data_IF_355608346798
#
_entry.id   IF_355608346798
#
_cell.length_a   1.000
_cell.length_b   1.000
_cell.length_c   1.000
_cell.angle_alpha   90.00
_cell.angle_beta   90.00
_cell.angle_gamma   90.00
#
_symmetry.space_group_name_H-M   'P 1'
#
loop_
_entity.id
_entity.type
_entity.pdbx_description
1 polymer ?
#
# COMPACT_ATOMS: atom_id res chain seq x y z
N UNK A 1 60.58 -27.80 20.70
CA UNK A 1 58.90 -27.85 20.96
C UNK A 1 58.58 -27.28 22.44
N UNK A 2 58.59 -25.82 22.60
CA UNK A 2 57.85 -24.54 23.36
C UNK A 2 58.48 -23.46 22.79
N UNK A 3 57.29 -22.77 22.21
CA UNK A 3 57.31 -21.29 22.19
C UNK A 3 56.07 -21.36 20.33
N UNK A 4 55.09 -21.80 20.73
CA UNK A 4 54.03 -21.19 19.51
C UNK A 4 52.22 -21.57 20.46
N UNK A 5 52.59 -22.00 21.83
CA UNK A 5 51.02 -21.26 22.07
C UNK A 5 50.65 -20.44 23.32
N UNK A 6 52.00 -19.32 22.88
CA UNK A 6 51.59 -17.88 23.87
C UNK A 6 50.40 -17.40 22.95
N UNK A 7 51.02 -17.22 21.99
CA UNK A 7 49.80 -15.95 20.93
C UNK A 7 48.37 -16.42 20.86
N UNK A 8 48.45 -17.72 20.81
CA UNK A 8 46.83 -18.18 20.20
C UNK A 8 46.17 -17.65 21.90
N UNK A 9 46.69 -18.05 22.90
CA UNK A 9 45.87 -17.51 23.85
C UNK A 9 45.66 -16.03 23.99
N UNK A 10 46.51 -15.63 23.53
CA UNK A 10 46.66 -13.82 24.01
C UNK A 10 45.33 -13.17 22.85
N UNK A 11 45.30 -13.90 21.89
CA UNK A 11 44.77 -13.20 20.54
C UNK A 11 42.39 -13.54 21.29
N UNK A 12 42.67 -14.90 21.71
CA UNK A 12 41.30 -15.25 22.50
C UNK A 12 40.64 -14.83 23.33
N UNK A 13 41.59 -14.02 24.69
CA UNK A 13 41.61 -13.01 25.38
C UNK A 13 41.47 -11.97 25.18
N UNK A 14 41.73 -11.67 23.87
CA UNK A 14 41.61 -9.82 23.26
C UNK A 14 39.98 -10.08 22.55
N UNK A 15 39.41 -10.95 22.34
CA UNK A 15 38.70 -11.33 21.77
C UNK A 15 36.85 -11.15 22.87
N UNK A 16 37.46 -12.05 23.80
CA UNK A 16 36.47 -12.21 24.77
C UNK A 16 36.28 -10.93 25.36
N UNK A 17 37.79 -10.27 26.26
CA UNK A 17 37.66 -9.00 26.82
C UNK A 17 37.22 -7.85 25.47
N UNK A 18 36.51 -7.63 24.65
CA UNK A 18 36.02 -7.21 23.52
C UNK A 18 34.42 -7.38 23.52
N UNK A 19 34.09 -8.34 23.89
CA UNK A 19 32.71 -8.99 23.99
C UNK A 19 31.96 -8.65 25.18
N UNK A 20 33.18 -8.15 26.18
CA UNK A 20 32.52 -7.94 27.53
C UNK A 20 31.84 -6.65 28.15
N UNK A 21 32.30 -5.58 27.28
CA UNK A 21 31.64 -4.46 27.10
C UNK A 21 29.99 -4.19 26.30
N UNK A 22 29.89 -5.05 25.88
CA UNK A 22 28.70 -5.28 24.72
C UNK A 22 27.37 -5.89 25.59
N UNK A 23 28.20 -6.56 26.95
CA UNK A 23 27.40 -7.34 27.87
C UNK A 23 27.14 -6.45 28.93
N UNK A 24 27.45 -5.53 29.24
CA UNK A 24 27.66 -4.15 29.99
C UNK A 24 27.10 -2.95 29.36
N UNK A 25 26.84 -2.44 27.97
CA UNK A 25 25.95 -1.74 27.49
C UNK A 25 25.08 -0.93 28.57
N UNK A 26 26.09 0.07 29.24
CA UNK A 26 26.11 1.38 29.99
C UNK A 26 24.13 1.97 29.60
N UNK A 27 23.24 1.81 30.05
CA UNK A 27 21.72 2.23 29.81
C UNK A 27 22.29 3.95 29.55
N UNK A 28 21.74 3.91 28.45
CA UNK A 28 21.94 5.28 27.53
C UNK A 28 21.57 6.83 28.93
N UNK A 29 22.02 7.60 29.39
CA UNK A 29 22.02 8.60 29.97
C UNK A 29 21.31 9.99 29.24
N UNK A 30 19.79 10.24 29.83
CA UNK A 30 19.94 11.66 28.74
C UNK A 30 20.81 12.67 29.19
N UNK A 31 21.14 13.52 28.23
CA UNK A 31 21.72 14.72 28.04
C UNK A 31 21.29 15.76 29.01
N UNK A 32 19.95 15.68 29.01
CA UNK A 32 19.25 16.88 29.67
C UNK A 32 17.82 16.07 30.94
N UNK A 33 17.78 16.72 31.77
CA UNK A 33 16.47 15.86 32.86
C UNK A 33 15.39 15.82 32.63
N UNK A 34 14.79 15.69 30.66
CA UNK A 34 13.55 15.67 30.54
C UNK A 34 12.90 14.18 30.68
N UNK A 35 13.87 13.28 31.23
CA UNK A 35 13.56 12.12 31.01
C UNK A 35 13.39 11.21 29.88
N UNK A 36 12.93 9.83 29.73
CA UNK A 36 12.64 8.97 28.49
C UNK A 36 11.38 8.82 28.11
N UNK A 37 10.86 8.77 27.16
CA UNK A 37 9.17 8.48 26.39
C UNK A 37 9.08 7.15 27.18
N UNK A 38 7.58 6.97 27.70
CA UNK A 38 6.84 5.70 28.00
C UNK A 38 6.35 5.39 26.76
N UNK A 39 6.49 4.23 25.70
CA UNK A 39 5.63 3.79 25.14
C UNK A 39 4.79 3.00 25.48
N UNK A 40 3.59 2.81 24.76
CA UNK A 40 2.41 2.11 25.05
C UNK A 40 2.00 1.32 24.21
N UNK A 41 0.73 0.55 23.81
CA UNK A 41 0.42 -0.05 22.88
C UNK A 41 0.81 -1.83 23.02
N UNK A 42 0.38 -2.76 21.67
CA UNK A 42 -0.02 -3.86 21.36
C UNK A 42 1.55 -4.29 21.60
N UNK A 43 2.03 -5.78 21.66
CA UNK A 43 3.62 -5.86 21.38
C UNK A 43 3.86 -6.35 19.94
N UNK A 44 4.84 -5.89 19.47
CA UNK A 44 4.75 -6.29 17.90
C UNK A 44 5.32 -7.74 17.71
N UNK A 45 4.77 -8.15 16.40
CA UNK A 45 5.24 -9.83 15.89
C UNK A 45 6.95 -9.70 15.80
N UNK A 46 7.57 -10.84 16.35
CA UNK A 46 8.68 -11.13 16.28
C UNK A 46 9.01 -11.70 14.28
N UNK A 47 9.69 -11.18 14.08
CA UNK A 47 10.35 -11.64 12.41
C UNK A 47 10.84 -13.03 12.04
N UNK A 48 9.75 -13.62 11.63
CA UNK A 48 10.01 -15.59 10.87
C UNK A 48 11.75 -15.25 10.03
N UNK A 49 12.31 -16.49 10.41
CA UNK A 49 13.42 -16.84 9.78
C UNK A 49 14.38 -17.26 9.83
N UNK A 50 15.89 -16.67 9.80
CA UNK A 50 16.51 -16.53 10.10
C UNK A 50 17.54 -15.73 9.85
N UNK A 51 18.24 -14.97 10.97
CA UNK A 51 19.06 -13.73 10.44
C UNK A 51 20.17 -13.86 10.32
N UNK A 52 20.39 -13.10 9.23
CA UNK A 52 22.20 -13.27 8.19
C UNK A 52 22.42 -12.01 7.79
N UNK A 53 23.71 -11.71 7.77
CA UNK A 53 24.38 -10.72 6.94
C UNK A 53 23.48 -9.79 5.52
N UNK A 54 22.83 -9.16 5.56
CA UNK A 54 22.09 -9.02 4.38
C UNK A 54 20.90 -9.55 3.83
N UNK A 55 20.72 -10.71 4.18
CA UNK A 55 19.52 -11.44 4.00
C UNK A 55 18.25 -11.97 4.88
N UNK A 56 18.69 -10.83 6.31
CA UNK A 56 17.07 -11.08 6.85
C UNK A 56 15.85 -10.99 6.39
N UNK A 57 15.78 -9.80 5.35
CA UNK A 57 14.45 -9.43 5.56
C UNK A 57 14.14 -10.68 4.01
N UNK A 58 15.36 -11.27 3.52
CA UNK A 58 14.48 -11.83 2.31
C UNK A 58 14.59 -13.14 2.79
N UNK A 59 14.58 -13.53 4.28
CA UNK A 59 14.59 -15.00 4.88
C UNK A 59 13.37 -14.95 4.91
N UNK A 60 13.02 -13.53 6.20
CA UNK A 60 11.28 -12.95 6.65
C UNK A 60 10.38 -13.60 5.26
N UNK A 61 10.55 -12.93 4.06
CA UNK A 61 9.72 -13.27 3.16
C UNK A 61 9.12 -14.64 2.58
N UNK A 62 10.57 -15.07 2.94
CA UNK A 62 10.78 -16.71 2.13
C UNK A 62 10.00 -17.36 3.18
N UNK A 63 10.35 -17.29 4.07
CA UNK A 63 9.62 -18.19 5.36
C UNK A 63 8.22 -17.93 5.36
N UNK A 64 7.36 -17.18 5.23
CA UNK A 64 6.01 -16.62 4.69
C UNK A 64 5.39 -17.08 3.09
N UNK A 65 6.17 -16.60 1.92
CA UNK A 65 5.93 -16.07 0.79
C UNK A 65 4.82 -17.87 0.34
N UNK A 66 5.03 -18.83 1.40
CA UNK A 66 3.24 -19.97 0.76
C UNK A 66 2.13 -19.33 1.08
N UNK A 67 1.94 -18.72 1.89
CA UNK A 67 0.90 -17.91 2.63
C UNK A 67 0.13 -16.88 1.65
N UNK A 68 -0.55 -15.69 2.33
CA UNK A 68 -0.86 -14.38 2.31
C UNK A 68 -1.15 -13.55 3.82
N UNK A 69 0.12 -14.25 5.00
CA UNK A 69 0.05 -13.41 5.96
C UNK A 69 1.26 -13.20 6.70
N UNK A 70 1.77 -12.14 6.05
CA UNK A 70 3.24 -11.51 6.08
C UNK A 70 3.51 -10.46 7.10
N UNK A 71 4.88 -10.82 7.88
CA UNK A 71 5.35 -10.40 9.40
C UNK A 71 5.02 -8.70 8.86
N UNK A 72 5.39 -7.90 7.21
CA UNK A 72 5.38 -6.40 7.23
C UNK A 72 3.93 -6.05 7.54
N UNK A 73 3.09 -6.67 7.02
CA UNK A 73 2.00 -6.45 7.16
C UNK A 73 1.23 -6.52 8.62
N UNK A 74 1.64 -7.53 9.40
CA UNK A 74 1.27 -7.54 10.46
C UNK A 74 2.30 -6.84 11.72
N UNK A 75 3.00 -6.12 11.57
CA UNK A 75 3.73 -4.84 11.79
C UNK A 75 3.07 -3.95 12.19
N UNK A 76 2.66 -3.66 11.05
CA UNK A 76 1.88 -2.05 10.48
C UNK A 76 -0.02 -2.47 10.14
N UNK A 77 -0.03 -3.53 11.34
CA UNK A 77 -1.83 -3.54 10.89
C UNK A 77 -2.67 -2.52 11.95
N UNK A 78 -3.38 -2.54 11.83
CA UNK A 78 -4.49 -1.35 11.95
C UNK A 78 -5.86 -2.49 12.23
N UNK A 79 -6.11 -2.51 13.49
CA UNK A 79 -7.27 -3.13 13.09
C UNK A 79 -8.47 -2.63 13.68
N UNK A 80 -9.56 -2.70 13.38
CA UNK A 80 -10.81 -1.68 13.98
C UNK A 80 -10.74 -0.45 13.47
N UNK A 81 -11.15 0.54 14.53
CA UNK A 81 -11.25 2.23 14.10
C UNK A 81 -9.88 3.13 15.13
N UNK A 82 -8.79 2.04 15.04
CA UNK A 82 -7.74 2.59 15.79
C UNK A 82 -6.42 2.79 15.33
N UNK A 83 -5.75 4.29 15.04
CA UNK A 83 -6.59 5.15 15.33
C UNK A 83 -7.81 5.00 14.10
N UNK A 84 -9.16 6.27 14.28
CA UNK A 84 -10.14 6.36 13.24
C UNK A 84 -9.37 7.49 12.51
N UNK A 85 -9.96 7.11 10.87
CA UNK A 85 -8.99 8.07 10.12
C UNK A 85 -9.93 7.74 8.76
N UNK A 86 -9.83 8.37 7.70
CA UNK A 86 -10.34 8.47 6.06
C UNK A 86 -9.00 8.20 5.39
N UNK A 87 -8.42 7.14 5.83
CA UNK A 87 -7.25 6.66 5.06
C UNK A 87 -6.82 5.38 4.90
N UNK A 88 -6.34 4.74 3.38
CA UNK A 88 -6.85 3.21 3.05
C UNK A 88 -5.29 3.18 2.80
N UNK A 89 -4.11 2.18 3.26
CA UNK A 89 -2.86 1.83 3.40
C UNK A 89 -2.51 1.14 2.30
N UNK A 90 -3.24 0.46 1.41
CA UNK A 90 -3.10 0.03 0.19
C UNK A 90 -3.31 1.12 -0.94
N UNK A 91 -2.24 1.50 -2.06
CA UNK A 91 -2.21 1.57 -3.08
C UNK A 91 -1.03 1.31 -3.94
N UNK A 92 -1.29 1.66 -5.31
CA UNK A 92 -0.24 1.20 -6.41
C UNK A 92 0.94 2.36 -6.44
N UNK A 93 1.37 2.36 -7.73
CA UNK A 93 2.71 3.42 -7.93
C UNK A 93 2.30 5.01 -7.86
N UNK A 94 0.82 5.06 -8.99
CA UNK A 94 0.18 6.16 -9.05
C UNK A 94 -1.04 6.25 -8.68
N UNK A 95 -2.11 5.19 -8.46
CA UNK A 95 -3.23 5.08 -7.96
C UNK A 95 -3.57 4.59 -6.23
N UNK A 96 -4.31 6.02 -5.31
CA UNK A 96 -4.42 5.71 -4.53
C UNK A 96 -5.88 5.98 -3.67
N UNK A 97 -5.97 6.58 -2.64
CA UNK A 97 -7.73 7.15 -1.50
C UNK A 97 -7.11 8.05 -1.00
N UNK A 98 -6.87 9.21 -1.56
CA UNK A 98 -6.62 10.56 -1.02
C UNK A 98 -7.76 10.75 0.39
N UNK A 99 -8.99 10.10 0.11
CA UNK A 99 -9.98 10.58 1.27
C UNK A 99 -10.36 8.74 0.87
N UNK A 100 -10.60 8.11 2.06
CA UNK A 100 -10.96 6.20 2.13
C UNK A 100 -12.68 7.27 3.19
N UNK A 101 -13.74 6.30 2.24
CA UNK A 101 -14.57 5.99 3.06
C UNK A 101 -14.92 4.30 3.24
N UNK A 102 -14.93 3.78 4.44
CA UNK A 102 -15.28 2.59 4.96
C UNK A 102 -16.70 2.48 4.81
N UNK A 103 -17.92 3.04 4.66
CA UNK A 103 -18.79 2.63 4.55
C UNK A 103 -19.59 2.48 3.05
N UNK A 104 -18.53 2.66 1.73
CA UNK A 104 -18.95 1.80 0.77
C UNK A 104 -17.74 0.95 0.54
N UNK A 105 -18.83 0.08 0.26
CA UNK A 105 -18.42 -1.61 -0.46
C UNK A 105 -17.73 -1.21 -1.62
N UNK A 106 -16.07 -1.40 -1.86
CA UNK A 106 -15.56 -1.13 -3.20
C UNK A 106 -14.51 -0.03 -2.87
N UNK A 107 -13.96 1.21 -3.54
CA UNK A 107 -13.31 1.71 -3.27
C UNK A 107 -14.20 3.35 -3.28
N UNK A 108 -14.65 3.38 -2.23
CA UNK A 108 -15.04 4.78 -1.87
C UNK A 108 -14.63 5.96 -1.21
N UNK A 109 -14.72 7.01 -1.29
CA UNK A 109 -13.92 8.69 -0.59
C UNK A 109 -13.40 8.89 -1.95
N UNK A 110 -11.95 10.23 -2.31
CA UNK A 110 -11.44 10.18 -3.41
C UNK A 110 -10.70 9.41 -3.90
N UNK A 111 -10.83 9.06 -5.10
CA UNK A 111 -10.20 8.47 -5.51
C UNK A 111 -8.94 9.66 -6.47
N UNK A 112 -8.11 9.16 -5.89
CA UNK A 112 -6.74 9.74 -6.87
C UNK A 112 -5.45 8.61 -7.85
N UNK A 113 -5.14 9.74 -9.00
CA UNK A 113 -4.02 9.05 -9.36
C UNK A 113 -3.35 10.13 -10.17
N UNK A 114 -2.07 9.80 -9.45
CA UNK A 114 -0.98 11.22 -8.63
C UNK A 114 -1.49 11.85 -7.50
N UNK A 115 -2.63 12.47 -8.21
CA UNK A 115 -3.65 13.56 -7.16
C UNK A 115 -4.86 13.04 -7.30
N UNK A 116 -6.32 13.59 -6.43
CA UNK A 116 -7.31 13.55 -6.81
C UNK A 116 -7.86 13.94 -8.12
N UNK A 117 -8.62 12.57 -8.63
CA UNK A 117 -9.23 12.63 -10.28
C UNK A 117 -10.29 13.77 -10.30
N UNK A 118 -11.33 13.58 -9.28
CA UNK A 118 -12.63 14.49 -9.17
C UNK A 118 -13.24 14.45 -7.95
N UNK A 119 -12.77 14.13 -6.93
CA UNK A 119 -13.15 14.34 -5.32
C UNK A 119 -14.39 12.88 -5.52
N UNK A 120 -14.06 12.19 -6.32
CA UNK A 120 -15.24 10.72 -6.31
C UNK A 120 -15.10 9.55 -5.97
N UNK A 121 -15.59 8.46 -5.84
CA UNK A 121 -15.18 7.48 -5.47
C UNK A 121 -14.60 6.38 -6.86
N UNK A 122 -13.81 5.95 -6.37
CA UNK A 122 -13.18 4.99 -7.45
C UNK A 122 -14.19 4.22 -8.16
N UNK A 123 -15.13 3.46 -7.38
CA UNK A 123 -16.13 2.64 -7.63
C UNK A 123 -16.63 2.16 -6.63
N UNK A 124 -18.09 1.91 -6.34
CA UNK A 124 -19.12 1.60 -5.35
C UNK A 124 -19.70 0.59 -5.82
N UNK A 125 -20.15 -1.07 -4.75
CA UNK A 125 -20.87 -2.27 -4.66
C UNK A 125 -21.83 -2.20 -4.22
N UNK A 126 -22.96 -2.00 -4.65
CA UNK A 126 -24.28 -1.41 -3.92
C UNK A 126 -24.61 -3.17 -3.90
N UNK A 127 -25.31 -3.66 -3.00
CA UNK A 127 -26.33 -4.89 -2.33
C UNK A 127 -27.50 -5.07 -1.98
N UNK A 128 -28.38 -5.51 -2.65
CA UNK A 128 -29.66 -5.48 -2.78
C UNK A 128 -30.66 -7.10 -2.78
N UNK A 129 -31.64 -6.88 -2.01
CA UNK A 129 -32.19 -6.04 -0.97
C UNK A 129 -31.14 -6.12 0.33
N UNK A 130 -32.06 -4.81 1.54
CA UNK A 130 -31.11 -5.08 2.30
C UNK A 130 -30.35 -3.35 2.41
N UNK A 131 -29.61 -3.11 3.88
CA UNK A 131 -28.42 -2.13 4.41
C UNK A 131 -27.58 -2.82 4.95
N UNK A 132 -26.68 -3.00 4.12
CA UNK A 132 -25.11 -2.96 4.48
C UNK A 132 -24.53 -2.28 5.55
N UNK A 133 -24.40 -2.94 6.80
CA UNK A 133 -23.78 -2.30 7.57
C UNK A 133 -21.85 -2.90 7.94
N UNK A 134 -21.18 -1.82 8.15
CA UNK A 134 -19.59 -2.28 8.29
C UNK A 134 -19.69 -2.95 9.62
N UNK A 135 -19.36 -3.98 10.08
CA UNK A 135 -18.80 -3.97 11.23
C UNK A 135 -17.55 -4.36 11.87
N UNK A 136 -17.23 -2.88 12.48
CA UNK A 136 -16.15 -2.20 12.35
C UNK A 136 -15.31 -2.66 13.41
N UNK A 137 -15.63 -3.22 14.47
CA UNK A 137 -14.76 -4.46 14.80
C UNK A 137 -14.22 -5.89 14.39
N UNK A 138 -14.37 -6.05 13.10
CA UNK A 138 -13.84 -6.65 12.26
C UNK A 138 -13.27 -6.21 10.94
N UNK A 139 -12.83 -4.97 11.14
CA UNK A 139 -12.20 -4.20 10.18
C UNK A 139 -10.97 -4.09 10.52
N UNK A 140 -9.95 -4.78 9.75
CA UNK A 140 -8.35 -4.60 9.64
C UNK A 140 -7.41 -4.38 8.27
N UNK A 141 -6.86 -3.34 8.83
CA UNK A 141 -5.82 -2.76 7.24
C UNK A 141 -4.42 -2.93 7.80
N UNK A 142 -3.96 -3.16 6.33
CA UNK A 142 -1.99 -3.13 6.42
C UNK A 142 -1.86 -2.46 5.68
N UNK A 143 -0.73 -2.01 4.89
CA UNK A 143 0.19 -1.74 3.25
C UNK A 143 -0.14 -2.31 2.78
N UNK A 144 -0.63 -3.66 2.76
CA UNK A 144 -0.58 -4.00 1.36
C UNK A 144 -2.09 -4.68 1.21
N UNK A 145 -2.96 -4.16 1.64
CA UNK A 145 -4.69 -4.85 2.03
C UNK A 145 -5.53 -4.43 2.82
N UNK A 146 -6.81 -4.18 2.90
CA UNK A 146 -7.61 -3.84 3.56
C UNK A 146 -8.90 -4.91 3.70
N UNK A 147 -9.44 -5.47 4.56
CA UNK A 147 -10.24 -6.12 5.18
C UNK A 147 -11.81 -5.77 6.14
N UNK A 148 -13.00 -5.82 5.13
CA UNK A 148 -14.04 -5.64 6.36
C UNK A 148 -15.37 -6.25 5.92
N UNK A 149 -16.18 -6.13 7.15
CA UNK A 149 -17.39 -7.26 7.05
C UNK A 149 -18.71 -6.44 7.23
N UNK A 150 -19.67 -6.59 6.60
CA UNK A 150 -20.89 -5.91 6.20
C UNK A 150 -21.79 -6.71 6.76
N UNK A 151 -22.87 -6.50 7.23
CA UNK A 151 -23.67 -7.66 7.46
C UNK A 151 -25.27 -7.02 7.28
N UNK A 152 -26.28 -7.12 6.66
CA UNK A 152 -27.50 -6.80 6.43
C UNK A 152 -28.95 -8.15 6.78
N UNK A 153 -29.24 -7.72 7.58
CA UNK A 153 -30.53 -9.67 8.29
C UNK A 153 -29.14 -10.58 8.90
N UNK A 154 -29.79 -11.97 7.62
CA UNK A 154 -28.44 -12.90 8.27
C UNK A 154 -27.80 -12.86 6.81
N UNK A 155 -27.35 -11.87 6.28
CA UNK A 155 -26.28 -12.07 5.24
C UNK A 155 -25.23 -11.13 5.62
N UNK A 156 -23.93 -11.99 5.55
CA UNK A 156 -22.67 -11.34 5.91
C UNK A 156 -21.85 -11.19 4.60
N UNK A 157 -21.34 -10.14 4.11
CA UNK A 157 -20.58 -9.81 3.16
C UNK A 157 -19.14 -9.86 3.99
N UNK A 158 -17.84 -10.80 3.77
CA UNK A 158 -16.61 -10.24 3.91
C UNK A 158 -15.77 -9.87 2.63
N UNK A 159 -15.21 -8.58 2.82
CA UNK A 159 -14.44 -7.90 2.00
C UNK A 159 -13.20 -8.02 2.15
N UNK A 160 -12.35 -7.76 0.91
CA UNK A 160 -11.17 -7.84 0.62
C UNK A 160 -10.64 -6.93 0.01
N UNK A 161 -9.77 -6.27 0.02
CA UNK A 161 -9.69 -4.62 -1.01
C UNK A 161 -7.76 -4.33 -1.30
N UNK A 162 -7.61 -4.36 -2.04
CA UNK A 162 -6.11 -3.38 -2.26
C UNK A 162 -5.94 -3.26 -3.84
N UNK A 163 -4.57 -2.26 -3.87
CA UNK A 163 -4.20 -1.71 -5.11
C UNK A 163 -3.04 -2.72 -5.46
N UNK A 164 -3.00 -2.68 -6.83
CA UNK A 164 -1.79 -3.62 -7.14
C UNK A 164 -0.85 -2.65 -7.84
N UNK A 165 0.49 -3.11 -8.33
CA UNK A 165 1.58 -2.17 -8.25
C UNK A 165 1.10 -1.22 -9.16
N UNK A 166 0.55 -1.82 -10.25
CA UNK A 166 0.30 -1.29 -11.77
C UNK A 166 -1.49 -0.44 -11.84
N UNK A 167 -1.12 -0.14 -10.50
CA UNK A 167 -2.61 0.77 -10.84
C UNK A 167 -4.12 -0.03 -10.69
N UNK A 168 -4.05 -0.84 -10.52
CA UNK A 168 -5.15 -2.02 -10.21
C UNK A 168 -6.06 -1.84 -8.79
N UNK A 169 -7.25 -1.44 -8.54
CA UNK A 169 -8.05 -1.26 -7.69
C UNK A 169 -8.96 -2.63 -7.34
N UNK A 170 -8.89 -3.56 -6.78
CA UNK A 170 -9.80 -4.96 -6.58
C UNK A 170 -10.49 -4.76 -5.08
N UNK A 171 -11.14 -5.57 -5.44
CA UNK A 171 -12.22 -5.99 -4.26
C UNK A 171 -12.65 -7.45 -4.59
N UNK A 172 -12.94 -7.96 -3.73
CA UNK A 172 -13.23 -9.45 -3.15
C UNK A 172 -14.19 -9.24 -2.24
N UNK A 173 -15.44 -10.21 -2.99
CA UNK A 173 -16.44 -10.30 -1.48
C UNK A 173 -16.46 -11.79 -1.28
N UNK A 174 -16.65 -12.21 -0.55
CA UNK A 174 -17.42 -13.54 0.11
C UNK A 174 -18.73 -12.89 0.67
N UNK A 175 -20.01 -13.60 -0.25
CA UNK A 175 -21.55 -12.97 0.40
C UNK A 175 -21.84 -14.70 1.29
N UNK A 176 -22.32 -14.70 2.41
CA UNK A 176 -22.57 -15.71 2.80
C UNK A 176 -24.00 -15.53 3.30
N UNK A 177 -25.25 -16.37 3.60
CA UNK A 177 -26.20 -16.76 3.93
C UNK A 177 -26.33 -17.54 5.50
N UNK A 178 -26.10 -16.87 6.41
CA UNK A 178 -26.43 -17.38 8.10
C UNK A 178 -28.11 -17.97 8.11
N UNK A 179 -28.93 -17.43 7.50
CA UNK A 179 -30.13 -17.55 7.75
C UNK A 179 -30.95 -19.08 7.63
N UNK A 180 -32.17 -19.09 7.95
CA UNK A 180 -32.52 -20.99 7.28
C UNK A 180 -33.79 -20.82 5.97
N UNK A 181 -33.58 -19.89 5.37
CA UNK A 181 -34.28 -20.35 3.90
C UNK A 181 -33.23 -19.59 3.13
N UNK A 182 -33.65 -19.81 1.92
CA UNK A 182 -32.68 -18.78 0.91
C UNK A 182 -33.16 -17.71 0.44
N UNK A 183 -31.63 -16.95 0.10
CA UNK A 183 -32.04 -15.56 -0.10
C UNK A 183 -31.53 -14.78 -1.73
N UNK A 184 -32.08 -14.11 -1.94
CA UNK A 184 -31.50 -14.06 -3.38
C UNK A 184 -30.75 -12.30 -3.34
N UNK A 185 -29.57 -12.37 -3.69
CA UNK A 185 -29.01 -10.75 -3.87
C UNK A 185 -28.61 -10.19 -5.13
N UNK A 186 -29.31 -9.02 -5.60
CA UNK A 186 -28.78 -8.49 -6.35
C UNK A 186 -27.02 -7.57 -5.98
N UNK A 187 -26.18 -7.97 -6.61
CA UNK A 187 -24.87 -7.02 -6.72
C UNK A 187 -24.96 -6.08 -8.04
N UNK A 188 -24.60 -4.67 -7.81
CA UNK A 188 -24.24 -4.12 -8.54
C UNK A 188 -23.33 -2.64 -8.31
N UNK A 189 -21.96 -2.70 -8.91
CA UNK A 189 -20.77 -2.64 -9.53
C UNK A 189 -20.48 -1.32 -10.36
N UNK A 190 -20.57 0.39 -9.75
CA UNK A 190 -20.80 1.23 -10.61
C UNK A 190 -19.38 2.08 -10.75
N UNK A 191 -18.87 2.61 -11.70
CA UNK A 191 -17.86 4.31 -11.18
C UNK A 191 -18.10 4.82 -12.01
N UNK A 192 -17.89 6.34 -11.69
CA UNK A 192 -17.88 7.78 -12.37
C UNK A 192 -16.81 7.52 -13.33
N UNK A 193 -15.97 6.66 -13.58
CA UNK A 193 -14.91 7.10 -14.33
C UNK A 193 -14.90 5.86 -15.38
N UNK A 194 -15.53 4.43 -15.44
CA UNK A 194 -15.80 4.13 -16.53
C UNK A 194 -17.39 3.58 -16.22
N UNK A 195 -18.28 4.42 -17.45
CA UNK A 195 -19.33 3.95 -17.81
C UNK A 195 -19.96 3.40 -18.92
N UNK A 196 -18.74 3.39 -19.98
CA UNK A 196 -18.76 3.07 -21.61
C UNK A 196 -19.20 1.28 -21.63
N UNK A 197 -19.81 0.78 -22.18
CA UNK A 197 -19.96 -0.36 -22.48
C UNK A 197 -19.02 -1.17 -23.48
N UNK A 198 -18.17 -1.83 -23.17
CA UNK A 198 -16.88 -2.41 -24.07
C UNK A 198 -17.01 -4.11 -23.76
N UNK A 199 -17.52 -4.86 -24.91
CA UNK A 199 -17.74 -6.61 -25.02
C UNK A 199 -18.27 -6.76 -23.21
N UNK A 200 -17.26 -7.75 -22.08
CA UNK A 200 -17.78 -7.58 -21.00
C UNK A 200 -17.55 -6.99 -19.68
N UNK A 201 -17.00 -5.44 -20.17
CA UNK A 201 -16.33 -4.43 -19.26
C UNK A 201 -17.15 -3.29 -19.50
N UNK A 202 -16.87 -2.06 -18.58
CA UNK A 202 -17.14 -0.85 -19.03
C UNK A 202 -16.04 -0.05 -18.86
N UNK A 203 -16.00 0.79 -19.80
CA UNK A 203 -14.35 1.66 -20.25
C UNK A 203 -14.79 3.32 -20.18
N UNK A 204 -13.90 4.16 -19.28
CA UNK A 204 -13.93 5.07 -20.02
C UNK A 204 -12.64 6.09 -20.50
N UNK A 205 -12.31 7.80 -20.50
CA UNK A 205 -11.42 8.57 -20.39
C UNK A 205 -11.39 9.59 -19.53
N UNK A 206 -10.50 9.61 -18.83
CA UNK A 206 -10.02 11.03 -18.08
C UNK A 206 -9.08 11.73 -17.86
N UNK A 207 -8.78 12.83 -18.16
CA UNK A 207 -7.80 13.72 -17.94
C UNK A 207 -7.74 13.68 -16.08
N UNK A 208 -5.98 13.05 -15.70
CA UNK A 208 -6.25 14.12 -14.46
C UNK A 208 -5.98 15.20 -14.24
N UNK A 209 -6.10 15.55 -12.60
CA UNK A 209 -5.41 17.18 -11.95
C UNK A 209 -4.56 17.69 -13.31
N UNK A 210 -4.66 18.95 -13.82
CA UNK A 210 -3.99 19.60 -14.12
C UNK A 210 -3.94 18.82 -15.61
N UNK A 211 -4.56 18.14 -16.14
CA UNK A 211 -4.18 17.68 -17.57
C UNK A 211 -2.94 17.13 -17.92
N UNK A 212 -1.97 16.73 -16.35
CA UNK A 212 -0.86 15.94 -16.69
C UNK A 212 -1.05 14.41 -17.52
N UNK A 213 -1.92 13.91 -17.64
CA UNK A 213 -2.08 12.71 -18.04
C UNK A 213 -3.66 12.51 -18.13
N UNK A 214 -3.75 10.93 -19.18
CA UNK A 214 -5.07 10.31 -19.20
C UNK A 214 -5.18 9.46 -18.87
N UNK A 215 -5.80 9.35 -17.78
CA UNK A 215 -6.36 7.62 -17.43
C UNK A 215 -7.33 7.28 -18.26
N UNK A 216 -7.51 5.62 -18.63
CA UNK A 216 -7.96 5.39 -19.24
C UNK A 216 -8.71 4.12 -18.79
N UNK A 217 -10.19 3.97 -18.07
CA UNK A 217 -10.29 3.16 -16.37
C UNK A 217 -11.18 2.09 -17.37
N UNK A 218 -10.77 1.04 -16.66
CA UNK A 218 -11.23 -0.46 -17.07
C UNK A 218 -11.93 -1.22 -15.78
N UNK A 219 -13.50 -0.97 -15.62
CA UNK A 219 -13.81 -1.87 -14.82
C UNK A 219 -14.95 -3.08 -15.00
N UNK A 220 -14.60 -4.35 -14.51
CA UNK A 220 -15.01 -5.67 -15.12
C UNK A 220 -14.96 -6.34 -13.88
N UNK A 221 -16.11 -7.60 -13.53
CA UNK A 221 -15.77 -8.69 -11.94
C UNK A 221 -16.91 -9.86 -12.74
N UNK A 222 -16.24 -10.59 -11.72
CA UNK A 222 -15.99 -12.32 -12.26
C UNK A 222 -17.86 -12.48 -12.21
N UNK A 223 -18.37 -13.09 -13.35
CA UNK A 223 -19.64 -13.66 -13.38
C UNK A 223 -21.06 -12.17 -13.52
N UNK A 224 -20.37 -10.94 -13.49
CA UNK A 224 -21.24 -9.81 -13.84
C UNK A 224 -21.50 -9.72 -15.13
N UNK A 225 -22.44 -9.11 -15.48
CA UNK A 225 -23.35 -8.77 -16.50
C UNK A 225 -22.92 -7.31 -16.89
N UNK A 226 -22.45 -6.35 -17.95
CA UNK A 226 -22.52 -5.20 -18.55
C UNK A 226 -23.82 -5.11 -19.12
N UNK A 227 -24.13 -3.76 -18.35
CA UNK A 227 -25.15 -3.23 -19.49
C UNK A 227 -25.42 -1.60 -18.42
N UNK A 228 -25.63 -0.79 -19.27
CA UNK A 228 -26.40 0.68 -18.62
C UNK A 228 -25.71 1.03 -17.60
N UNK A 229 -24.37 1.39 -18.09
CA UNK A 229 -23.10 1.66 -17.25
C UNK A 229 -22.78 1.09 -15.92
N UNK A 230 -23.30 0.05 -15.78
CA UNK A 230 -23.58 -0.95 -13.91
C UNK A 230 -22.84 -2.49 -14.95
N UNK A 231 -21.91 -3.12 -13.91
CA UNK A 231 -21.99 -4.16 -13.80
C UNK A 231 -22.85 -5.12 -12.72
N UNK A 232 -23.86 -5.75 -13.20
CA UNK A 232 -24.64 -6.52 -12.30
C UNK A 232 -24.68 -7.87 -12.51
N UNK A 233 -25.05 -8.42 -10.93
CA UNK A 233 -24.78 -9.94 -11.08
C UNK A 233 -25.94 -10.15 -9.48
N UNK A 234 -27.03 -11.18 -10.23
CA UNK A 234 -27.64 -11.86 -9.58
C UNK A 234 -27.35 -12.88 -8.76
N UNK A 235 -27.61 -13.42 -6.81
CA UNK A 235 -26.85 -14.39 -6.29
C UNK A 235 -27.61 -14.99 -5.62
N UNK A 236 -28.29 -16.56 -5.89
CA UNK A 236 -29.12 -16.92 -4.86
C UNK A 236 -28.44 -17.91 -4.09
N UNK A 237 -28.55 -17.66 -2.46
CA UNK A 237 -27.57 -18.48 -1.57
C UNK A 237 -28.82 -19.22 -1.01
N UNK A 238 -28.93 -20.73 -0.53
CA UNK A 238 -29.39 -21.46 0.27
C UNK A 238 -28.98 -21.02 1.73
N UNK A 239 -29.61 -21.30 2.90
CA UNK A 239 -29.62 -21.44 3.81
C UNK A 239 -27.71 -22.00 4.23
N UNK A 240 -26.95 -21.40 5.29
CA UNK A 240 -25.19 -21.65 4.97
C UNK A 240 -24.38 -21.44 3.71
N UNK A 241 -25.10 -21.44 2.50
CA UNK A 241 -24.02 -21.33 1.36
C UNK A 241 -23.70 -19.63 1.59
N UNK A 242 -22.22 -19.92 0.62
CA UNK A 242 -21.51 -18.59 0.24
C UNK A 242 -21.00 -18.72 -0.79
N UNK A 243 -21.00 -17.75 -1.65
CA UNK A 243 -20.29 -17.12 -2.96
C UNK A 243 -19.25 -16.74 -2.87
N UNK A 244 -17.83 -16.40 -3.81
CA UNK A 244 -17.00 -15.12 -3.68
C UNK A 244 -17.36 -14.81 -4.80
N UNK A 245 -17.01 -13.36 -5.22
CA UNK A 245 -16.88 -13.12 -6.36
C UNK A 245 -15.50 -11.55 -6.05
N UNK A 246 -15.08 -11.27 -7.20
CA UNK A 246 -14.22 -10.34 -7.58
C UNK A 246 -14.74 -8.92 -8.83
N UNK A 247 -14.49 -7.80 -7.94
CA UNK A 247 -14.82 -6.71 -9.16
C UNK A 247 -13.43 -5.70 -9.01
N UNK A 248 -13.16 -5.46 -10.30
CA UNK A 248 -12.03 -4.55 -10.25
C UNK A 248 -11.44 -3.55 -10.98
N UNK A 249 -11.07 -2.39 -11.21
CA UNK A 249 -10.57 -1.15 -11.90
C UNK A 249 -9.17 -0.84 -12.20
N UNK A 250 -9.03 -0.98 -13.21
CA UNK A 250 -8.02 -0.71 -13.57
C UNK A 250 -7.70 0.62 -13.70
N UNK A 251 -6.62 1.21 -13.61
CA UNK A 251 -6.52 2.78 -13.72
C UNK A 251 -5.30 3.11 -15.13
N UNK A 252 -5.75 2.72 -16.25
CA UNK A 252 -5.00 2.29 -17.16
C UNK A 252 -4.08 3.73 -17.58
N UNK A 253 -2.94 3.89 -17.71
CA UNK A 253 -2.35 4.66 -19.08
C UNK A 253 -1.32 4.49 -19.87
N UNK A 254 -1.16 5.12 -20.96
CA UNK A 254 -0.51 5.16 -21.90
C UNK A 254 1.52 4.88 -22.48
N UNK A 255 1.44 5.43 -20.46
CA UNK A 255 2.99 5.99 -20.41
C UNK A 255 3.20 4.50 -19.63
N UNK A 256 2.20 4.16 -19.17
CA UNK A 256 2.91 2.60 -18.10
C UNK A 256 2.03 1.67 -18.75
N UNK A 257 1.80 1.12 -19.88
CA UNK A 257 1.44 -0.19 -20.69
C UNK A 257 1.20 -1.51 -19.74
N UNK A 258 2.36 -1.93 -19.03
CA UNK A 258 1.88 -2.67 -17.78
C UNK A 258 0.69 -2.74 -16.90
N UNK A 259 0.17 -1.38 -16.72
CA UNK A 259 -1.45 -1.20 -16.56
C UNK A 259 -2.28 -2.24 -16.93
N UNK A 260 -2.21 -1.72 -18.13
CA UNK A 260 -3.33 -2.71 -18.96
C UNK A 260 -2.76 -4.12 -18.67
N UNK A 261 -1.79 -4.26 -18.65
CA UNK A 261 -1.20 -5.82 -18.44
C UNK A 261 -1.89 -6.62 -17.03
N UNK A 262 -1.57 -6.01 -16.64
CA UNK A 262 -1.75 -6.32 -14.67
C UNK A 262 -3.00 -6.17 -14.46
N UNK A 263 -4.02 -5.22 -15.35
CA UNK A 263 -5.48 -5.31 -15.29
C UNK A 263 -6.02 -6.76 -16.04
N UNK A 264 -5.70 -6.62 -16.81
CA UNK A 264 -5.94 -8.02 -17.26
C UNK A 264 -5.99 -9.31 -16.61
N UNK A 265 -4.38 -9.18 -16.59
CA UNK A 265 -4.19 -10.58 -15.57
C UNK A 265 -4.98 -10.33 -14.21
N UNK A 266 -5.25 -9.57 -13.43
CA UNK A 266 -6.07 -9.52 -12.20
C UNK A 266 -7.91 -9.78 -12.63
N UNK A 267 -8.02 -9.50 -14.11
CA UNK A 267 -9.57 -9.80 -14.42
C UNK A 267 -9.67 -11.37 -14.51
N UNK A 268 -8.07 -11.87 -15.04
CA UNK A 268 -8.80 -13.45 -15.38
C UNK A 268 -8.33 -14.10 -13.93
N UNK A 269 -7.57 -13.61 -13.08
CA UNK A 269 -7.24 -13.89 -11.63
C UNK A 269 -8.58 -14.81 -10.92
N UNK A 270 -9.05 -15.88 -10.19
CA UNK A 270 -9.27 -16.46 -9.14
C UNK A 270 -9.41 -15.09 -8.22
N UNK A 271 -10.74 -15.01 -7.19
CA UNK A 271 -10.67 -14.51 -6.44
C UNK A 271 -9.40 -14.16 -5.10
N UNK A 272 -9.23 -15.59 -4.92
CA UNK A 272 -8.27 -15.52 -3.78
C UNK A 272 -6.93 -15.85 -4.29
N UNK A 273 -6.86 -16.16 -5.63
CA UNK A 273 -5.42 -16.11 -6.43
C UNK A 273 -5.34 -14.79 -6.72
N UNK A 274 -6.01 -13.67 -6.89
CA UNK A 274 -5.77 -12.63 -6.97
C UNK A 274 -5.42 -12.10 -5.75
N UNK A 275 -5.70 -11.92 -4.64
CA UNK A 275 -5.56 -11.90 -3.26
C UNK A 275 -4.05 -12.28 -2.83
N UNK A 276 -3.96 -13.63 -2.93
CA UNK A 276 -2.52 -14.11 -2.93
C UNK A 276 -1.24 -13.88 -3.75
N UNK A 277 -1.74 -13.03 -5.09
CA UNK A 277 -0.86 -12.52 -6.07
C UNK A 277 -0.21 -11.36 -5.48
N UNK A 278 -1.26 -10.34 -5.41
CA UNK A 278 -0.97 -8.99 -5.02
C UNK A 278 -0.33 -9.09 -3.59
N UNK A 279 -0.59 -9.68 -2.76
CA UNK A 279 0.02 -9.46 -0.93
C UNK A 279 1.32 -10.61 -0.94
N UNK A 280 1.63 -10.97 -1.92
CA UNK A 280 3.29 -11.44 -1.81
C UNK A 280 3.88 -10.51 -3.07
N UNK A 281 3.67 -9.86 -4.22
CA UNK A 281 4.02 -8.91 -4.67
C UNK A 281 4.34 -7.60 -4.11
N UNK A 282 3.60 -7.43 -3.31
CA UNK A 282 3.34 -6.42 -2.06
C UNK A 282 4.82 -6.54 -1.01
N UNK A 283 4.64 -7.53 -0.69
CA UNK A 283 5.60 -7.80 0.63
C UNK A 283 7.15 -8.15 -0.02
N UNK A 284 6.84 -8.78 -1.41
CA UNK A 284 8.19 -9.16 -1.92
C UNK A 284 9.24 -7.75 -1.81
N UNK A 285 9.07 -6.57 -2.13
CA UNK A 285 9.42 -5.19 -2.30
C UNK A 285 10.13 -4.89 -1.10
N UNK A 286 10.11 -5.43 0.67
CA UNK A 286 10.08 -5.24 1.39
C UNK A 286 11.41 -6.03 1.56
N UNK A 287 11.35 -7.20 1.12
CA UNK A 287 12.58 -7.92 0.53
C UNK A 287 13.74 -7.39 0.23
N UNK A 288 13.26 -7.13 -1.02
CA UNK A 288 14.29 -6.24 -2.41
C UNK A 288 14.70 -4.99 -1.71
N UNK A 289 13.91 -4.48 -1.17
CA UNK A 289 14.73 -3.02 -1.16
C UNK A 289 14.95 -2.31 0.11
N UNK A 290 14.38 -3.26 1.57
CA UNK A 290 14.76 -2.73 2.93
C UNK A 290 16.10 -3.41 3.57
N UNK A 291 17.01 -2.50 4.05
CA UNK A 291 17.72 -2.81 5.20
C UNK A 291 17.34 -3.39 6.09
N UNK A 292 17.21 -4.84 6.65
CA UNK A 292 16.99 -5.32 8.01
C UNK A 292 17.06 -4.13 9.01
N UNK A 293 16.78 -3.71 9.82
CA UNK A 293 17.02 -2.89 11.31
C UNK A 293 16.34 -3.65 12.53
N UNK A 294 17.16 -4.09 13.20
CA UNK A 294 17.09 -4.12 15.17
C UNK A 294 17.73 -3.36 15.80
N UNK A 295 16.45 -3.12 16.57
CA UNK A 295 16.82 -1.92 17.86
C UNK A 295 15.99 -2.85 19.40
N UNK A 296 16.46 -3.24 19.90
CA UNK A 296 15.88 -4.05 21.46
C UNK A 296 14.76 -3.04 22.03
N UNK A 297 14.35 -2.03 21.36
CA UNK A 297 13.12 -1.48 21.68
C UNK A 297 12.11 -1.76 20.74
N UNK A 298 10.90 -2.31 21.16
CA UNK A 298 9.92 -2.72 19.72
C UNK A 298 8.91 -1.57 19.57
N UNK A 299 9.11 -0.29 20.55
CA UNK A 299 7.82 1.01 19.96
C UNK A 299 9.19 1.43 18.88
N UNK A 300 10.21 1.58 18.92
CA UNK A 300 11.36 2.16 18.10
C UNK A 300 11.46 1.18 16.76
N UNK A 301 11.73 0.15 16.67
CA UNK A 301 11.61 -1.00 15.85
C UNK A 301 10.82 -0.89 15.22
N UNK A 302 9.61 -1.00 15.36
CA UNK A 302 8.07 -0.41 14.76
C UNK A 302 7.81 0.73 14.00
N UNK A 303 8.44 1.99 14.52
CA UNK A 303 8.80 2.89 14.33
C UNK A 303 9.46 3.09 12.72
N UNK A 304 10.01 2.68 12.90
CA UNK A 304 11.50 2.43 11.21
C UNK A 304 10.33 2.06 10.34
N UNK A 305 9.91 0.94 10.52
CA UNK A 305 9.43 0.25 9.26
C UNK A 305 8.12 0.95 9.28
N UNK A 306 7.63 1.77 10.13
CA UNK A 306 6.09 2.49 9.53
C UNK A 306 7.19 3.97 8.57
N UNK A 307 8.23 4.52 9.16
CA UNK A 307 8.75 5.67 8.31
C UNK A 307 8.94 4.77 7.00
N UNK A 308 9.56 3.08 6.50
CA UNK A 308 9.79 3.23 5.64
C UNK A 308 8.43 2.64 4.67
N UNK A 309 7.77 2.74 5.08
CA UNK A 309 6.22 2.48 4.36
C UNK A 309 5.79 3.98 4.18
N UNK A 310 6.19 4.89 4.72
CA UNK A 310 5.98 6.21 4.87
C UNK A 310 7.01 6.83 3.50
N UNK A 311 7.94 6.35 3.44
CA UNK A 311 8.86 6.74 2.16
C UNK A 311 7.70 6.20 1.13
N UNK A 312 7.40 4.80 1.04
CA UNK A 312 6.73 3.96 0.06
C UNK A 312 5.63 4.84 -0.17
N UNK A 313 4.79 4.95 0.86
CA UNK A 313 3.60 5.45 0.41
C UNK A 313 3.19 6.91 0.20
N UNK A 314 4.06 7.52 0.09
CA UNK A 314 4.45 9.18 -0.14
C UNK A 314 5.48 9.39 -1.23
N UNK A 315 5.95 7.78 -1.57
CA UNK A 315 6.39 8.54 -3.08
C UNK A 315 5.73 7.52 -4.88
N UNK A 316 5.71 8.65 -5.12
CA UNK A 316 4.88 8.72 -6.87
C UNK A 316 5.50 8.29 -8.17
N UNK A 317 5.18 6.95 -8.53
CA UNK A 317 6.22 6.93 -9.75
C UNK A 317 4.98 6.65 -11.44
N UNK A 318 4.46 7.49 -11.74
CA UNK A 318 3.26 7.51 -12.76
C UNK A 318 3.93 7.41 -14.02
N UNK A 319 5.45 7.94 -14.25
CA UNK A 319 6.10 8.05 -15.52
C UNK A 319 5.24 8.71 -16.45
N UNK A 320 4.81 9.79 -16.38
CA UNK A 320 3.92 10.96 -17.07
C UNK A 320 4.85 11.29 -18.04
N UNK A 321 4.16 11.55 -19.20
CA UNK A 321 5.77 12.04 -20.64
C UNK A 321 5.52 13.67 -20.23
N UNK A 322 6.70 13.95 -20.59
CA UNK A 322 7.18 15.68 -20.66
C UNK A 322 8.18 15.80 -19.07
N UNK A 323 7.41 16.77 -18.34
CA UNK A 323 8.52 17.36 -17.15
C UNK A 323 7.97 17.14 -15.87
N UNK A 324 6.49 17.09 -15.57
CA UNK A 324 6.09 16.91 -14.61
C UNK A 324 5.90 15.38 -14.19
N UNK A 325 6.43 14.68 -12.88
CA UNK A 325 6.06 13.26 -12.54
C UNK A 325 6.80 12.54 -13.49
N UNK A 326 7.59 12.55 -14.10
CA UNK A 326 8.28 11.46 -15.10
C UNK A 326 9.27 10.52 -14.40
N UNK A 327 9.50 10.90 -13.25
CA UNK A 327 10.79 10.34 -12.94
C UNK A 327 10.37 9.94 -11.31
N UNK A 328 10.08 8.71 -10.83
CA UNK A 328 10.05 8.48 -9.08
C UNK A 328 10.19 9.36 -8.15
N UNK A 329 9.73 10.20 -7.54
CA UNK A 329 9.51 10.99 -6.99
C UNK A 329 8.96 10.93 -5.80
N UNK A 330 9.76 11.60 -4.27
CA UNK A 330 8.81 11.84 -2.99
C UNK A 330 8.02 12.62 -3.00
N UNK A 331 6.32 12.85 -2.45
CA UNK A 331 5.67 13.67 -2.35
C UNK A 331 5.56 14.27 -0.71
N UNK A 332 5.53 15.50 -0.32
CA UNK A 332 5.30 16.30 0.29
C UNK A 332 3.70 15.81 1.13
N UNK A 333 3.13 14.21 1.53
CA UNK A 333 1.95 13.92 1.99
C UNK A 333 1.10 13.72 0.77
N UNK A 334 1.06 12.22 0.40
CA UNK A 334 0.28 12.09 -0.55
C UNK A 334 -1.36 12.29 -0.22
N UNK A 335 -1.65 12.38 1.10
CA UNK A 335 -2.86 12.70 1.61
C UNK A 335 -3.14 13.93 1.95
N UNK A 336 -2.11 14.91 2.40
CA UNK A 336 -2.19 16.32 2.31
C UNK A 336 -2.07 17.14 0.63
N UNK A 337 -0.47 17.91 1.15
CA UNK A 337 -0.43 18.95 -0.12
C UNK A 337 0.12 18.38 -1.41
N UNK A 338 0.77 16.86 -1.91
CA UNK A 338 0.95 15.90 -2.40
C UNK A 338 1.76 16.44 -3.53
N UNK A 339 2.41 17.53 -3.69
CA UNK A 339 3.34 18.23 -4.50
C UNK A 339 5.07 17.66 -4.15
N UNK A 340 5.59 17.61 -4.96
CA UNK A 340 7.11 17.48 -4.71
C UNK A 340 7.50 18.74 -4.56
N UNK A 341 7.86 18.70 -3.22
CA UNK A 341 8.67 20.11 -2.89
C UNK A 341 10.22 19.85 -2.70
N UNK A 342 10.83 20.81 -3.04
CA UNK A 342 12.15 20.96 -3.40
C UNK A 342 12.82 21.46 -1.73
N UNK A 343 12.42 21.46 -0.89
CA UNK A 343 12.55 21.94 0.50
C UNK A 343 12.88 20.29 1.09
N UNK A 344 12.20 19.52 1.05
CA UNK A 344 11.70 17.79 1.44
C UNK A 344 12.58 16.96 0.97
N UNK A 345 12.82 17.45 -0.74
CA UNK A 345 13.47 16.06 -1.73
C UNK A 345 14.49 15.84 -0.36
N UNK A 346 16.08 16.69 -0.17
CA UNK A 346 16.57 15.96 0.34
C UNK A 346 16.26 15.47 1.35
N UNK A 347 15.51 15.73 2.61
CA UNK A 347 15.27 14.76 3.65
C UNK A 347 14.56 14.15 3.26
N UNK A 348 13.87 13.52 2.43
CA UNK A 348 13.21 12.44 2.22
C UNK A 348 14.37 11.56 1.43
N UNK A 349 15.37 11.94 0.59
CA UNK A 349 16.64 11.07 0.03
C UNK A 349 17.36 10.57 1.43
N UNK A 350 17.53 11.21 2.50
CA UNK A 350 18.00 11.14 3.47
C UNK A 350 18.06 9.84 4.17
N UNK A 351 16.56 9.44 4.28
CA UNK A 351 16.03 7.51 4.13
C UNK A 351 16.07 6.67 3.14
N UNK A 352 15.97 7.62 1.78
CA UNK A 352 15.51 6.64 0.13
C UNK A 352 16.51 5.93 0.13
N UNK A 353 17.81 6.58 0.02
CA UNK A 353 19.27 6.45 -0.51
C UNK A 353 19.70 4.90 0.38
N UNK A 354 18.89 5.17 1.91
CA UNK A 354 18.98 3.40 2.27
C UNK A 354 18.31 2.63 1.31
N UNK A 355 17.72 2.87 0.40
CA UNK A 355 16.82 1.66 -0.42
C UNK A 355 18.10 1.00 -1.47
N UNK A 356 17.89 -0.86 -1.37
CA UNK A 356 19.00 -1.51 -2.21
C UNK A 356 18.47 -0.74 -3.61
N UNK A 357 17.54 -0.52 -3.98
CA UNK A 357 16.84 0.05 -5.46
C UNK A 357 17.28 1.47 -5.60
N UNK A 358 18.10 1.91 -6.47
CA UNK A 358 19.05 3.47 -6.34
C UNK A 358 17.63 4.24 -7.13
N UNK A 359 16.94 3.72 -7.99
CA UNK A 359 15.58 4.40 -8.35
C UNK A 359 14.83 4.81 -7.20
N UNK A 360 14.67 4.66 -6.36
CA UNK A 360 13.92 5.86 -5.37
C UNK A 360 14.79 6.86 -4.43
N UNK A 361 16.08 6.69 -4.52
CA UNK A 361 16.62 8.12 -4.25
C UNK A 361 17.12 8.95 -5.74
N UNK A 362 17.25 8.22 -6.47
CA UNK A 362 17.91 9.30 -8.17
C UNK A 362 16.84 9.83 -8.91
N UNK A 363 15.88 8.86 -8.90
CA UNK A 363 14.44 9.73 -9.23
C UNK A 363 13.86 10.71 -8.78
N UNK A 364 13.96 11.02 -7.28
CA UNK A 364 13.56 12.31 -6.63
C UNK A 364 15.14 13.52 -7.17
N UNK A 365 16.03 13.10 -7.46
CA UNK A 365 16.83 13.79 -7.85
C UNK A 365 16.76 14.44 -9.04
N UNK A 366 16.59 13.45 -10.07
CA UNK A 366 16.54 13.72 -11.25
C UNK A 366 15.44 14.14 -11.63
N UNK A 367 14.29 14.08 -11.13
CA UNK A 367 12.67 14.81 -10.82
C UNK A 367 13.37 16.41 -10.93
N UNK A 368 13.58 16.97 -9.72
CA UNK A 368 14.29 18.14 -9.45
C UNK A 368 14.90 19.00 -10.32
N UNK A 369 16.00 18.24 -10.53
CA UNK A 369 16.98 18.49 -11.66
C UNK A 369 16.35 19.06 -13.29
N UNK A 370 15.45 18.27 -13.37
CA UNK A 370 14.77 18.08 -14.53
C UNK A 370 13.62 19.25 -14.66
N UNK A 371 12.65 19.44 -13.81
CA UNK A 371 11.54 20.69 -13.46
C UNK A 371 12.81 21.48 -13.28
N UNK A 372 13.55 21.88 -12.68
CA UNK A 372 14.72 23.51 -12.32
C UNK A 372 15.04 24.00 -13.60
N UNK A 373 15.15 22.85 -15.20
CA UNK A 373 15.83 23.52 -16.17
C UNK A 373 16.75 24.08 -16.37
N UNK A 374 17.74 23.86 -15.56
CA UNK A 374 19.46 24.19 -15.08
C UNK A 374 19.20 25.64 -14.35
N UNK A 375 18.16 26.05 -13.83
CA UNK A 375 17.90 27.37 -12.93
C UNK A 375 18.14 27.23 -11.36
N UNK A 376 17.45 27.62 -10.54
CA UNK A 376 17.10 27.52 -9.07
C UNK A 376 16.37 26.37 -9.12
N UNK A 377 16.73 25.39 -8.04
CA UNK A 377 15.75 24.53 -7.80
C UNK A 377 14.38 25.09 -7.36
N UNK A 378 13.17 24.05 -7.74
CA UNK A 378 12.03 24.31 -8.00
C UNK A 378 10.93 23.85 -7.61
N UNK A 379 9.70 23.86 -6.47
CA UNK A 379 8.70 22.99 -6.67
C UNK A 379 8.36 22.34 -8.11
N UNK A 380 7.66 21.60 -7.84
CA UNK A 380 6.87 20.69 -9.08
C UNK A 380 5.73 21.38 -9.44
N UNK A 381 5.76 21.91 -11.22
CA UNK A 381 4.62 22.69 -11.14
C UNK A 381 3.50 22.18 -11.88
N UNK A 382 3.43 20.52 -11.43
CA UNK A 382 2.09 20.12 -11.88
C UNK A 382 1.46 19.63 -10.82
N UNK A 383 1.91 20.62 -9.53
CA UNK A 383 0.77 20.78 -8.35
C UNK A 383 0.72 22.05 -7.89
N UNK A 384 0.44 23.43 -9.05
CA UNK A 384 0.76 25.16 -8.84
C UNK A 384 0.16 25.33 -7.82
N UNK A 385 -0.54 24.31 -7.28
CA UNK A 385 -1.91 25.18 -5.83
C UNK A 385 -0.75 24.90 -4.88
N UNK A 386 0.05 23.65 -4.56
CA UNK A 386 0.84 23.56 -3.45
C UNK A 386 2.11 23.58 -3.19
N UNK A 387 2.35 24.68 -3.25
CA UNK A 387 3.18 25.62 -3.18
C UNK A 387 4.21 25.54 -4.81
N UNK A 388 4.59 27.11 -5.00
CA UNK A 388 5.46 27.03 -6.00
C UNK A 388 6.35 28.33 -5.84
N UNK A 389 7.14 27.61 -5.70
CA UNK A 389 8.48 28.47 -5.04
C UNK A 389 9.96 27.93 -5.55
N UNK A 390 10.75 28.45 -6.20
CA UNK A 390 11.83 28.19 -6.08
C UNK A 390 13.32 28.72 -5.18
N UNK A 391 13.65 27.74 -4.78
CA UNK A 391 14.94 28.37 -3.37
C UNK A 391 16.00 28.10 -4.12
N UNK A 392 17.00 29.31 -3.78
CA UNK A 392 18.65 29.07 -3.84
C UNK A 392 18.77 28.84 -5.38
#
# INVERSE_FOLDING_TARGET
MRQRSGLAGATTALLIAGLLPVLLATPATAAQTIGYPTFSGPTIPAPPGTAGVGTTMQSIYDAESGGTDFWMDRLLARPGNDPAGTWLMTRGRGAYLYTHDPAVIGFGGQAAYWDTISGQNAYAITISPGTFTEQVSQRWQAPSHWKGVYTSGSVRVAVTKFITHQNVAVTTLTVSNAGSSSTTLQLRATSPYATTVSGSELTGSRAVKNNLTTIRPRLSGDGFTVANGALTRSVTLAAGQSVTTKVQLGFITDEIPESLTEYATYRDLAPDTAFATHVRAYNRWWAENLPYIDVPEPAIKKNIYYRWWLMRFNHLDVDIPGQDFQFPISVEGALGYNNAIVLTQPMHIDDLKYLRNPVYSYGPWLSVGQVSKGGKFTDNPGDPENWSNSYT
#
